data_IF_737638596498
#
_entry.id   IF_737638596498
#
_cell.length_a   1.000
_cell.length_b   1.000
_cell.length_c   1.000
_cell.angle_alpha   90.00
_cell.angle_beta   90.00
_cell.angle_gamma   90.00
#
_symmetry.space_group_name_H-M   'P 1'
#
loop_
_entity.id
_entity.type
_entity.pdbx_description
1 polymer ?
#
# COMPACT_ATOMS: atom_id res chain seq x y z
N UNK A 1 -16.38 85.77 50.30
CA UNK A 1 -15.67 86.38 48.92
C UNK A 1 -14.92 85.58 48.08
N UNK A 2 -15.18 85.67 47.13
CA UNK A 2 -14.69 84.98 45.77
C UNK A 2 -13.11 84.55 45.95
N UNK A 3 -12.38 83.71 45.84
CA UNK A 3 -10.96 83.45 44.58
C UNK A 3 -11.55 82.00 43.58
N UNK A 4 -12.00 82.57 42.42
CA UNK A 4 -11.13 82.40 41.57
C UNK A 4 -10.15 81.00 41.17
N UNK A 5 -10.75 80.39 40.54
CA UNK A 5 -10.83 80.14 38.72
C UNK A 5 -9.38 80.20 38.33
N UNK A 6 -9.01 78.53 38.12
CA UNK A 6 -8.48 78.41 36.57
C UNK A 6 -8.55 76.45 36.63
N UNK A 7 -9.40 75.89 35.90
CA UNK A 7 -8.86 75.41 34.52
C UNK A 7 -8.07 74.80 33.97
N UNK A 8 -7.57 73.35 34.99
CA UNK A 8 -7.66 72.42 32.97
C UNK A 8 -8.30 70.85 33.35
N UNK A 9 -9.01 70.15 33.15
CA UNK A 9 -9.68 69.07 32.00
C UNK A 9 -8.04 67.94 32.77
N UNK A 10 -8.56 67.09 32.92
CA UNK A 10 -9.37 65.49 32.16
C UNK A 10 -10.07 64.93 33.20
N UNK A 11 -10.96 64.51 33.63
CA UNK A 11 -12.04 63.47 32.90
C UNK A 11 -11.49 62.33 33.11
N UNK A 12 -11.65 61.33 33.80
CA UNK A 12 -12.12 60.44 34.41
C UNK A 12 -11.36 59.29 33.93
N UNK A 13 -10.56 58.48 34.55
CA UNK A 13 -11.02 56.84 34.48
C UNK A 13 -10.12 56.79 35.71
N UNK A 14 -11.14 56.08 36.74
CA UNK A 14 -10.67 55.48 38.59
C UNK A 14 -10.75 54.26 38.26
N UNK A 15 -10.82 53.03 36.94
CA UNK A 15 -11.19 52.23 36.96
C UNK A 15 -9.82 51.68 36.12
N UNK A 16 -8.94 51.70 36.39
CA UNK A 16 -7.42 50.78 35.93
C UNK A 16 -5.61 51.19 36.61
N UNK A 17 -6.52 49.92 38.01
CA UNK A 17 -5.25 49.61 38.56
C UNK A 17 -5.42 48.81 39.78
N UNK A 18 -6.70 47.64 40.01
CA UNK A 18 -6.50 46.38 40.24
C UNK A 18 -7.20 45.95 39.77
N UNK A 19 -7.12 45.28 38.34
CA UNK A 19 -6.75 44.29 37.70
C UNK A 19 -4.91 43.10 37.94
N UNK A 20 -5.61 42.12 38.15
CA UNK A 20 -6.25 40.91 37.71
C UNK A 20 -5.91 40.21 38.93
N UNK A 21 -6.80 39.88 40.11
CA UNK A 21 -7.49 38.42 41.04
C UNK A 21 -8.36 37.73 40.69
N UNK A 22 -9.08 37.45 39.70
CA UNK A 22 -9.16 36.56 39.22
C UNK A 22 -8.92 35.19 39.02
N UNK A 23 -9.12 34.18 40.10
CA UNK A 23 -9.35 33.21 39.96
C UNK A 23 -9.81 32.51 38.76
N UNK A 24 -9.44 32.28 38.08
CA UNK A 24 -9.76 31.38 37.30
C UNK A 24 -8.88 29.85 37.25
N UNK A 25 -10.09 29.27 37.49
CA UNK A 25 -9.44 27.41 37.31
C UNK A 25 -8.77 27.64 35.99
N UNK A 26 -7.71 27.81 35.70
CA UNK A 26 -6.76 27.27 34.78
C UNK A 26 -6.33 25.89 35.45
N UNK A 27 -6.39 24.76 34.34
CA UNK A 27 -5.60 23.44 34.56
C UNK A 27 -4.11 23.92 34.98
N UNK A 28 -3.73 22.78 36.01
CA UNK A 28 -2.54 23.31 36.54
C UNK A 28 -1.46 22.54 34.65
N UNK A 29 -1.21 23.46 33.78
CA UNK A 29 -0.59 23.27 33.02
C UNK A 29 1.24 22.97 33.60
N UNK A 30 1.72 22.34 34.13
CA UNK A 30 3.08 22.06 34.41
C UNK A 30 4.07 22.78 33.53
N UNK A 31 4.80 24.04 33.57
CA UNK A 31 5.13 24.14 32.68
C UNK A 31 6.23 22.98 32.93
N UNK A 32 6.56 22.29 31.79
CA UNK A 32 7.48 21.66 31.29
C UNK A 32 9.02 23.23 30.68
N UNK A 33 9.72 22.73 31.52
CA UNK A 33 10.90 23.70 31.48
C UNK A 33 11.85 22.40 31.17
N UNK A 34 12.39 22.88 29.15
CA UNK A 34 13.28 22.25 28.63
C UNK A 34 14.47 22.74 29.17
N UNK A 35 15.18 21.34 29.34
CA UNK A 35 16.74 21.14 29.36
C UNK A 35 16.64 20.58 27.70
N UNK A 36 16.95 20.90 26.76
CA UNK A 36 17.80 20.24 25.45
C UNK A 36 18.78 19.34 25.57
N UNK A 37 18.12 18.57 25.56
CA UNK A 37 19.18 16.94 25.64
C UNK A 37 19.34 15.72 26.47
N UNK A 38 18.78 16.15 27.68
CA UNK A 38 18.82 14.97 28.97
C UNK A 38 17.33 14.19 28.65
N UNK A 39 16.80 13.29 27.77
CA UNK A 39 15.68 12.06 28.40
C UNK A 39 16.12 11.82 29.26
N UNK A 40 15.10 12.03 30.69
CA UNK A 40 15.56 11.21 31.78
C UNK A 40 15.92 9.45 31.77
N UNK A 41 15.85 9.01 33.05
CA UNK A 41 16.14 7.40 32.98
C UNK A 41 15.02 6.69 32.80
N UNK A 42 13.89 7.21 32.61
CA UNK A 42 12.17 6.92 32.41
C UNK A 42 11.68 7.71 31.27
N UNK A 43 10.94 7.31 30.90
CA UNK A 43 10.34 7.56 29.13
C UNK A 43 9.27 8.69 29.71
N UNK A 44 8.78 10.18 29.05
CA UNK A 44 8.37 10.79 29.29
C UNK A 44 6.59 9.96 29.58
N UNK A 45 5.72 10.85 30.10
CA UNK A 45 4.64 10.17 29.78
C UNK A 45 4.18 9.90 28.65
N UNK A 46 2.86 9.06 28.51
CA UNK A 46 2.66 8.97 26.99
C UNK A 46 3.79 8.26 26.24
N UNK A 47 4.61 8.14 26.47
CA UNK A 47 5.90 6.93 25.96
C UNK A 47 5.85 5.33 26.52
N UNK A 48 6.52 4.71 25.71
CA UNK A 48 7.01 3.61 26.39
C UNK A 48 8.74 3.30 25.57
N UNK A 49 9.35 2.94 26.48
CA UNK A 49 10.67 2.94 26.52
C UNK A 49 11.13 1.19 26.13
N UNK A 50 11.60 0.93 25.43
CA UNK A 50 12.02 -0.32 24.65
C UNK A 50 13.67 -0.07 24.81
N UNK A 51 14.38 -1.23 25.53
CA UNK A 51 15.97 -1.23 25.40
C UNK A 51 16.54 -2.03 24.10
N UNK A 52 17.46 -1.45 23.90
CA UNK A 52 18.35 -1.37 22.30
C UNK A 52 18.80 -3.21 22.06
N UNK A 53 18.66 -3.77 23.93
CA UNK A 53 18.86 -5.18 24.11
C UNK A 53 17.18 -6.36 23.29
N UNK A 54 16.21 -5.52 23.30
CA UNK A 54 15.07 -6.20 22.73
C UNK A 54 14.96 -6.84 21.67
N UNK A 55 14.81 -8.38 21.01
CA UNK A 55 14.79 -9.36 20.86
C UNK A 55 14.24 -9.35 19.43
N UNK A 56 13.55 -7.71 19.21
CA UNK A 56 12.48 -7.41 17.96
C UNK A 56 13.43 -6.02 17.46
N UNK A 57 14.08 -5.56 17.80
CA UNK A 57 15.38 -5.27 17.66
C UNK A 57 16.22 -5.87 16.85
N UNK A 58 16.67 -5.36 15.26
CA UNK A 58 17.36 -6.48 14.32
C UNK A 58 18.36 -5.93 14.04
N UNK A 59 20.09 -5.97 14.36
CA UNK A 59 20.63 -5.51 13.58
C UNK A 59 21.67 -6.10 12.76
N UNK A 60 21.84 -5.61 11.53
CA UNK A 60 22.26 -6.28 10.40
C UNK A 60 23.22 -5.46 9.69
N UNK A 61 24.31 -6.27 9.00
CA UNK A 61 25.61 -5.83 8.94
C UNK A 61 26.35 -6.49 9.54
N UNK A 62 27.53 -6.16 9.06
CA UNK A 62 28.93 -6.71 9.96
C UNK A 62 29.66 -5.37 11.37
N UNK A 63 30.22 -6.04 12.50
CA UNK A 63 30.49 -5.19 13.26
C UNK A 63 29.87 -4.70 14.25
N UNK A 64 28.89 -4.95 14.41
CA UNK A 64 28.17 -4.41 15.75
C UNK A 64 29.12 -5.33 17.16
N UNK A 65 28.31 -4.51 17.91
CA UNK A 65 29.03 -4.48 19.50
C UNK A 65 27.76 -3.93 20.46
N UNK A 66 27.95 -4.52 21.60
CA UNK A 66 27.20 -4.38 22.59
C UNK A 66 28.05 -3.72 23.55
N UNK A 67 27.94 -2.41 24.55
CA UNK A 67 28.76 -2.05 25.08
C UNK A 67 27.61 -2.45 26.34
N UNK A 68 28.74 -2.54 27.74
CA UNK A 68 27.95 -2.36 28.87
C UNK A 68 28.26 -1.06 29.86
N UNK A 69 27.25 -0.47 30.24
CA UNK A 69 27.92 0.70 31.00
C UNK A 69 26.39 1.48 31.42
N UNK A 70 26.43 1.79 32.84
CA UNK A 70 25.68 2.27 33.77
C UNK A 70 24.98 3.84 33.36
N UNK A 71 25.35 4.33 32.03
CA UNK A 71 25.37 5.58 31.79
C UNK A 71 24.10 5.30 30.92
N UNK A 72 23.54 4.24 30.14
CA UNK A 72 22.71 3.60 29.31
C UNK A 72 21.50 3.44 29.86
N UNK A 73 20.40 3.02 29.65
CA UNK A 73 19.26 2.64 29.77
C UNK A 73 19.64 1.02 29.28
N UNK A 74 19.14 0.72 31.04
CA UNK A 74 19.52 -1.08 31.31
C UNK A 74 20.79 -1.24 31.05
N UNK A 75 21.44 -0.34 31.20
CA UNK A 75 23.04 -0.30 31.30
C UNK A 75 23.66 -0.74 30.01
N UNK A 76 22.95 -0.91 28.68
CA UNK A 76 23.39 -1.60 27.33
C UNK A 76 23.02 -0.57 26.17
N UNK A 77 24.62 -0.29 25.30
CA UNK A 77 24.23 0.32 24.06
C UNK A 77 24.85 -0.71 23.06
N UNK A 78 24.02 -1.04 21.44
CA UNK A 78 24.70 -1.55 20.74
C UNK A 78 24.69 -0.41 19.64
N UNK A 79 26.57 -0.65 19.35
CA UNK A 79 26.65 0.22 18.47
C UNK A 79 27.63 -0.21 17.35
N UNK A 80 28.20 0.31 16.34
CA UNK A 80 28.89 0.00 14.93
C UNK A 80 29.86 0.98 14.64
N UNK A 81 31.06 0.95 14.41
CA UNK A 81 31.95 2.01 14.13
C UNK A 81 32.51 1.51 12.46
N UNK A 82 32.01 0.29 11.94
CA UNK A 82 33.10 -0.14 11.14
C UNK A 82 32.88 -0.56 9.59
N UNK A 83 31.17 -0.68 9.92
CA UNK A 83 30.71 -0.91 8.55
C UNK A 83 30.09 0.42 7.69
N UNK A 84 29.56 0.67 6.72
CA UNK A 84 29.35 1.66 6.05
C UNK A 84 27.81 1.40 5.21
N UNK A 85 27.46 -0.03 6.00
CA UNK A 85 26.18 -0.45 5.57
C UNK A 85 25.99 -1.00 6.59
N UNK A 86 26.02 -0.85 7.56
CA UNK A 86 25.53 -1.19 9.37
C UNK A 86 23.79 -0.39 9.47
N UNK A 87 22.88 -1.52 9.82
CA UNK A 87 21.51 -1.06 9.95
C UNK A 87 20.80 -1.67 10.47
N UNK A 88 20.07 -0.72 11.30
CA UNK A 88 18.94 -1.30 12.74
C UNK A 88 17.48 -1.36 11.82
N UNK A 89 16.64 -2.32 12.09
CA UNK A 89 15.03 -2.43 11.80
C UNK A 89 14.61 -2.85 12.77
N UNK A 90 13.46 -2.59 13.00
CA UNK A 90 12.23 -2.98 13.90
C UNK A 90 11.07 -2.80 13.40
N UNK A 91 9.72 -3.00 14.23
CA UNK A 91 8.56 -2.52 13.86
C UNK A 91 8.02 -2.15 15.63
N UNK A 92 6.65 -1.39 14.85
CA UNK A 92 5.98 -1.25 15.93
C UNK A 92 4.83 -0.47 15.25
N UNK A 93 3.71 -0.84 16.49
CA UNK A 93 2.39 -0.52 16.38
C UNK A 93 2.38 0.93 17.58
N UNK A 94 2.07 1.90 16.47
CA UNK A 94 1.80 3.38 17.29
C UNK A 94 2.06 4.39 16.20
N UNK A 95 2.39 5.86 16.59
CA UNK A 95 1.68 7.12 15.42
C UNK A 95 3.15 7.99 16.23
N UNK A 96 3.81 7.61 16.89
CA UNK A 96 5.21 8.27 17.38
C UNK A 96 6.18 7.56 17.46
N UNK A 97 7.71 7.94 17.21
CA UNK A 97 8.80 7.35 17.62
C UNK A 97 9.69 8.18 17.71
N UNK A 98 10.59 7.70 18.68
CA UNK A 98 11.88 8.28 19.49
C UNK A 98 13.18 7.53 19.36
N UNK A 99 14.44 7.72 19.06
CA UNK A 99 15.62 7.37 19.22
C UNK A 99 16.35 8.12 20.15
N UNK A 100 16.84 6.93 21.24
CA UNK A 100 17.70 7.27 21.87
C UNK A 100 19.00 6.67 22.01
N UNK A 101 19.94 7.83 21.92
CA UNK A 101 21.84 7.24 21.43
C UNK A 101 22.95 7.72 22.54
N UNK A 102 23.58 7.10 22.46
CA UNK A 102 25.07 8.19 23.35
C UNK A 102 25.30 8.69 22.42
N UNK A 103 26.08 10.04 22.27
CA UNK A 103 26.56 10.92 21.75
C UNK A 103 28.20 10.97 22.05
N UNK A 104 28.80 11.39 21.17
CA UNK A 104 30.51 11.72 21.86
C UNK A 104 31.35 12.88 20.76
N UNK A 105 32.01 13.63 21.24
CA UNK A 105 32.32 14.52 20.32
C UNK A 105 34.01 14.38 19.69
N UNK A 106 34.58 13.13 20.20
CA UNK A 106 35.18 12.18 19.17
C UNK A 106 34.66 11.72 17.81
N UNK A 107 33.57 11.28 17.60
CA UNK A 107 32.81 11.20 16.54
C UNK A 107 32.54 11.85 14.87
N UNK A 108 32.45 11.31 14.04
CA UNK A 108 32.38 12.61 12.83
C UNK A 108 31.49 13.48 12.68
N UNK A 109 31.20 14.71 12.31
CA UNK A 109 30.28 15.40 12.48
C UNK A 109 29.58 15.36 11.19
N UNK A 110 30.08 14.77 9.91
CA UNK A 110 29.98 14.01 8.71
C UNK A 110 29.03 13.54 8.59
N UNK A 111 28.83 12.20 9.42
CA UNK A 111 28.17 11.04 9.74
C UNK A 111 26.68 11.79 9.25
N UNK A 112 25.68 11.11 8.73
CA UNK A 112 24.57 11.20 8.39
C UNK A 112 23.74 9.46 8.61
N UNK A 113 22.63 9.46 9.69
CA UNK A 113 22.22 8.23 10.48
C UNK A 113 20.63 8.57 9.74
N UNK A 114 20.16 8.15 8.74
CA UNK A 114 18.79 8.24 8.36
C UNK A 114 18.08 7.25 8.91
N UNK A 115 16.50 8.28 8.91
CA UNK A 115 15.84 7.06 9.56
C UNK A 115 14.54 7.18 8.74
N UNK A 116 14.26 6.02 7.98
CA UNK A 116 13.25 5.68 7.38
C UNK A 116 12.06 4.55 7.70
N UNK A 117 10.79 5.34 7.60
CA UNK A 117 9.08 4.57 8.22
C UNK A 117 8.70 4.30 6.78
N UNK A 118 8.37 2.86 6.68
CA UNK A 118 7.48 2.28 5.81
C UNK A 118 8.08 2.59 4.49
N UNK A 119 9.26 2.79 4.38
CA UNK A 119 10.09 2.90 3.30
C UNK A 119 10.07 4.96 2.73
N UNK A 120 9.72 5.28 3.67
CA UNK A 120 9.74 6.97 3.32
C UNK A 120 11.06 7.35 4.20
N UNK A 121 11.91 8.08 3.87
CA UNK A 121 13.10 8.99 4.99
C UNK A 121 11.97 10.22 5.49
N UNK A 122 12.10 9.91 6.78
CA UNK A 122 11.35 10.78 7.93
C UNK A 122 12.60 11.73 8.70
N UNK A 123 13.28 11.34 7.99
CA UNK A 123 14.17 12.58 8.76
C UNK A 123 16.21 11.59 8.80
N UNK A 124 16.73 12.32 9.73
CA UNK A 124 18.24 12.20 9.57
C UNK A 124 19.07 12.63 11.05
N UNK A 125 19.79 11.78 11.58
CA UNK A 125 20.76 12.90 12.71
C UNK A 125 21.91 11.82 12.80
N UNK A 126 22.95 12.19 13.92
CA UNK A 126 24.43 11.79 13.53
C UNK A 126 24.74 11.63 15.40
N UNK A 127 25.57 11.31 15.41
CA UNK A 127 25.89 11.14 16.89
C UNK A 127 27.27 11.93 17.34
N UNK A 128 27.74 12.41 16.77
CA UNK A 128 28.91 13.47 16.70
C UNK A 128 28.15 14.67 18.13
N UNK A 129 28.48 14.91 19.32
CA UNK A 129 28.69 16.12 20.02
C UNK A 129 29.10 16.09 21.64
N UNK A 130 28.67 16.56 22.37
CA UNK A 130 29.06 16.69 23.77
C UNK A 130 28.65 15.40 24.43
N UNK A 131 29.34 14.37 24.97
CA UNK A 131 29.37 12.93 25.55
C UNK A 131 27.92 13.25 26.22
N UNK A 132 27.07 12.21 26.06
CA UNK A 132 25.84 12.38 26.79
C UNK A 132 25.34 10.34 26.03
N UNK A 133 25.21 9.95 27.41
CA UNK A 133 24.97 8.22 27.06
C UNK A 133 23.64 8.27 27.01
N UNK A 134 22.69 9.26 27.13
CA UNK A 134 21.45 8.91 26.68
C UNK A 134 21.14 10.69 26.09
N UNK A 135 20.74 10.31 24.98
CA UNK A 135 20.25 11.52 24.45
C UNK A 135 19.07 11.22 23.10
N UNK A 136 18.07 12.15 23.43
CA UNK A 136 16.98 12.51 22.27
C UNK A 136 17.68 12.60 20.75
N UNK A 137 17.80 11.73 20.33
CA UNK A 137 18.37 12.21 18.76
C UNK A 137 17.81 12.32 18.10
N UNK A 138 16.71 11.69 17.68
CA UNK A 138 15.24 11.55 16.88
C UNK A 138 14.12 11.50 17.08
N UNK A 139 13.14 12.46 16.92
CA UNK A 139 11.53 11.98 17.39
C UNK A 139 11.02 12.39 15.82
N UNK A 140 10.27 11.32 15.81
CA UNK A 140 8.73 11.75 14.85
C UNK A 140 7.41 11.54 15.60
N UNK A 141 6.74 12.48 14.70
CA UNK A 141 5.15 12.40 15.19
C UNK A 141 4.63 12.57 14.43
N UNK A 142 3.31 12.07 14.74
CA UNK A 142 2.49 12.16 13.49
C UNK A 142 2.15 11.52 12.68
N UNK A 143 2.52 10.04 12.90
CA UNK A 143 2.55 8.86 11.65
C UNK A 143 1.06 8.24 12.06
N UNK A 144 0.42 8.07 11.24
CA UNK A 144 -0.80 7.22 11.50
C UNK A 144 -0.41 5.81 12.87
N UNK A 145 -2.34 5.61 13.39
CA UNK A 145 -2.05 4.82 14.70
C UNK A 145 -2.61 3.23 13.61
N UNK A 146 -0.83 2.60 13.23
CA UNK A 146 -0.88 1.60 12.27
C UNK A 146 0.56 1.07 12.59
N UNK A 147 0.76 -0.21 11.96
CA UNK A 147 1.99 -0.91 12.16
C UNK A 147 2.73 -0.20 11.19
N UNK A 148 3.91 0.34 11.54
CA UNK A 148 5.01 0.76 11.11
C UNK A 148 6.17 0.02 11.26
N UNK A 149 7.05 -0.08 10.14
CA UNK A 149 8.66 -0.55 9.50
C UNK A 149 9.63 0.63 9.77
N UNK A 150 10.45 0.54 10.57
CA UNK A 150 11.57 1.60 10.76
C UNK A 150 13.28 0.50 10.20
N UNK A 151 13.37 1.38 9.63
CA UNK A 151 15.05 1.20 8.97
C UNK A 151 15.57 2.49 9.27
N UNK A 152 16.82 1.89 10.20
CA UNK A 152 17.55 3.26 10.24
C UNK A 152 19.16 2.93 9.40
N UNK A 153 19.75 3.42 8.57
CA UNK A 153 20.97 3.14 7.80
C UNK A 153 22.22 4.61 8.11
N UNK A 154 23.55 4.70 7.75
CA UNK A 154 24.09 4.95 7.77
C UNK A 154 25.25 5.58 6.36
N UNK A 155 25.13 6.35 5.98
CA UNK A 155 26.24 6.87 4.84
C UNK A 155 27.46 6.87 4.76
N UNK A 156 28.40 6.23 6.27
CA UNK A 156 30.03 5.91 5.92
C UNK A 156 29.66 5.07 7.36
N UNK A 157 31.23 4.11 7.70
CA UNK A 157 31.54 3.74 8.76
C UNK A 157 31.74 4.68 9.48
N UNK A 158 31.17 4.74 10.58
CA UNK A 158 31.23 5.70 11.74
C UNK A 158 30.36 5.32 12.97
N UNK A 159 30.79 5.98 13.85
CA UNK A 159 29.80 5.10 15.18
C UNK A 159 28.62 5.23 15.05
N UNK A 160 27.59 4.80 14.55
CA UNK A 160 26.55 4.22 14.86
C UNK A 160 25.76 4.30 16.40
N UNK A 161 24.68 4.33 17.04
CA UNK A 161 24.57 3.85 18.46
C UNK A 161 23.13 3.66 18.49
N UNK A 162 22.90 3.08 18.77
CA UNK A 162 21.48 2.93 19.39
C UNK A 162 21.26 2.21 21.04
N UNK A 163 20.71 3.12 22.15
CA UNK A 163 20.33 3.03 23.27
C UNK A 163 19.29 2.06 23.61
N UNK A 164 18.17 3.36 23.23
CA UNK A 164 16.86 3.04 23.16
C UNK A 164 15.83 3.39 22.76
N UNK A 165 14.48 3.14 22.38
CA UNK A 165 13.83 3.19 21.60
C UNK A 165 12.01 4.02 22.58
N UNK A 166 11.70 4.97 22.45
CA UNK A 166 10.27 5.26 22.41
C UNK A 166 9.52 4.84 21.51
N UNK A 167 7.94 4.37 22.25
CA UNK A 167 7.04 4.85 21.00
C UNK A 167 5.80 5.23 22.15
N UNK A 168 4.41 5.27 21.43
CA UNK A 168 3.56 5.26 22.10
C UNK A 168 3.04 4.50 23.30
N UNK A 169 2.74 5.08 24.49
CA UNK A 169 2.37 4.20 25.74
C UNK A 169 1.49 3.17 25.33
N UNK A 170 0.20 3.35 24.51
CA UNK A 170 -0.31 1.98 24.20
C UNK A 170 0.21 1.38 22.97
N UNK A 171 1.27 1.59 22.52
CA UNK A 171 1.73 0.79 21.28
C UNK A 171 3.09 0.15 22.02
N UNK A 172 3.42 -1.02 20.83
CA UNK A 172 4.12 -1.98 21.15
C UNK A 172 5.23 -2.07 19.92
N UNK A 173 6.17 -3.03 20.50
CA UNK A 173 7.04 -3.80 19.26
C UNK A 173 6.41 -4.61 18.78
N UNK A 174 6.81 -5.24 17.28
CA UNK A 174 6.10 -6.65 16.89
C UNK A 174 7.41 -7.34 16.39
N UNK A 175 7.10 -8.85 16.62
CA UNK A 175 8.17 -9.70 16.45
C UNK A 175 8.57 -9.39 14.90
N UNK A 176 9.82 -10.23 14.67
CA UNK A 176 10.12 -10.35 13.28
C UNK A 176 10.89 -9.36 11.99
N UNK A 177 11.47 -9.38 11.30
CA UNK A 177 11.08 -8.80 10.19
C UNK A 177 10.07 -8.59 9.13
N UNK A 178 9.14 -8.00 9.09
CA UNK A 178 8.02 -7.73 8.02
C UNK A 178 8.04 -9.01 6.98
N UNK A 179 7.42 -9.83 7.31
CA UNK A 179 7.14 -10.92 6.16
C UNK A 179 6.48 -10.12 5.12
N UNK A 180 7.39 -9.31 4.09
CA UNK A 180 6.70 -8.55 2.66
C UNK A 180 6.81 -9.47 2.01
N UNK A 181 5.59 -9.16 0.77
CA UNK A 181 5.64 -9.82 -0.49
C UNK A 181 6.75 -9.92 -1.44
N UNK A 182 7.21 -11.36 -1.53
CA UNK A 182 8.13 -11.15 -2.49
C UNK A 182 7.86 -11.87 -4.10
N UNK A 183 6.07 -11.74 -4.33
CA UNK A 183 5.87 -12.52 -5.44
C UNK A 183 4.45 -11.83 -5.74
N UNK A 184 4.06 -11.50 -6.21
CA UNK A 184 2.30 -11.09 -6.82
C UNK A 184 1.88 -11.76 -8.38
N UNK A 185 1.29 -12.69 -8.43
CA UNK A 185 0.55 -12.93 -9.85
C UNK A 185 -0.78 -12.95 -9.76
N UNK A 186 -1.44 -13.01 -11.06
CA UNK A 186 -2.83 -13.09 -11.96
C UNK A 186 -3.42 -14.66 -12.04
N UNK A 187 -4.47 -14.76 -11.99
CA UNK A 187 -4.89 -15.82 -12.19
C UNK A 187 -4.80 -15.64 -14.19
N UNK A 188 -5.18 -14.65 -14.95
CA UNK A 188 -4.94 -14.26 -16.00
C UNK A 188 -4.51 -13.31 -16.59
N UNK A 189 -3.55 -13.19 -17.56
CA UNK A 189 -2.50 -12.09 -18.08
C UNK A 189 -3.19 -11.69 -19.43
N UNK A 190 -4.16 -12.15 -19.68
CA UNK A 190 -5.26 -11.23 -20.63
C UNK A 190 -6.45 -11.95 -20.74
N UNK A 191 -7.89 -10.81 -21.03
CA UNK A 191 -8.68 -11.26 -21.33
C UNK A 191 -9.29 -10.28 -22.64
N UNK A 192 -10.30 -11.26 -22.93
CA UNK A 192 -11.20 -10.39 -24.45
C UNK A 192 -12.62 -10.52 -24.02
N UNK A 193 -13.21 -9.00 -23.92
CA UNK A 193 -14.44 -9.03 -23.32
C UNK A 193 -14.98 -8.41 -24.02
N UNK A 194 -16.77 -8.75 -24.16
CA UNK A 194 -17.88 -7.80 -25.20
C UNK A 194 -17.92 -7.01 -24.22
N UNK A 195 -18.04 -5.14 -24.73
CA UNK A 195 -18.63 -3.88 -24.06
C UNK A 195 -19.94 -4.94 -23.14
N UNK A 196 -19.73 -4.33 -21.53
CA UNK A 196 -20.93 -4.49 -20.60
C UNK A 196 -20.46 -5.88 -19.81
N UNK A 197 -19.81 -6.85 -20.69
CA UNK A 197 -19.28 -7.70 -19.71
C UNK A 197 -18.25 -7.33 -18.85
N UNK A 198 -18.22 -8.41 -17.31
CA UNK A 198 -17.03 -8.07 -16.10
C UNK A 198 -16.23 -9.70 -16.26
N UNK A 199 -15.60 -9.48 -15.49
CA UNK A 199 -14.82 -10.70 -15.43
C UNK A 199 -14.06 -10.27 -14.10
N UNK A 200 -13.46 -11.35 -13.04
CA UNK A 200 -13.08 -11.11 -11.56
C UNK A 200 -11.58 -11.62 -11.92
N UNK A 201 -10.12 -10.63 -12.10
CA UNK A 201 -9.34 -11.33 -11.93
C UNK A 201 -8.59 -11.57 -10.23
N UNK A 202 -8.01 -12.38 -9.91
CA UNK A 202 -7.81 -12.94 -8.53
C UNK A 202 -5.75 -12.50 -8.23
N UNK A 203 -5.74 -11.78 -7.78
CA UNK A 203 -4.01 -11.68 -7.12
C UNK A 203 -3.99 -12.72 -6.38
N UNK A 204 -2.83 -13.36 -6.18
CA UNK A 204 -2.03 -14.26 -5.36
C UNK A 204 -0.82 -14.13 -4.74
N UNK A 205 -0.26 -13.36 -3.33
CA UNK A 205 0.41 -12.69 -2.73
C UNK A 205 1.35 -13.74 -2.25
N UNK A 206 2.20 -14.22 -2.52
CA UNK A 206 3.50 -14.98 -1.76
C UNK A 206 5.18 -13.93 -1.03
N UNK A 207 5.00 -14.74 -0.05
CA UNK A 207 4.88 -15.95 0.92
C UNK A 207 3.49 -15.87 1.20
N UNK A 208 2.85 -17.08 1.43
CA UNK A 208 2.34 -17.39 2.23
C UNK A 208 1.16 -16.67 4.01
N UNK A 209 2.62 -16.30 4.52
CA UNK A 209 2.39 -15.86 5.67
C UNK A 209 2.97 -14.28 5.79
N UNK A 210 3.09 -13.89 4.34
CA UNK A 210 2.90 -12.64 3.90
C UNK A 210 1.75 -11.52 5.25
N UNK A 211 2.42 -10.72 5.83
CA UNK A 211 1.47 -10.47 6.97
C UNK A 211 0.38 -9.05 6.22
N UNK A 212 0.56 -8.65 5.33
CA UNK A 212 -0.21 -7.84 3.99
C UNK A 212 -0.19 -7.97 2.90
N UNK A 213 -1.51 -8.97 2.57
CA UNK A 213 -1.80 -9.49 1.11
C UNK A 213 -2.60 -8.59 0.01
N UNK A 214 -3.12 -7.70 1.07
CA UNK A 214 -3.82 -6.25 -0.05
C UNK A 214 -3.49 -5.93 -0.94
N UNK A 215 -3.97 -5.84 -2.16
CA UNK A 215 -3.31 -5.30 -3.31
C UNK A 215 -4.63 -4.43 -4.06
N UNK A 216 -3.78 -3.28 -4.30
CA UNK A 216 -4.45 -1.89 -4.88
C UNK A 216 -4.89 -2.33 -6.82
N UNK A 217 -6.17 -1.90 -7.19
CA UNK A 217 -5.94 -2.23 -8.48
C UNK A 217 -6.09 -0.62 -9.19
N UNK A 218 -5.91 -0.76 -10.85
CA UNK A 218 -6.12 0.45 -11.77
C UNK A 218 -6.18 -0.07 -13.01
N UNK A 219 -6.73 0.64 -13.66
CA UNK A 219 -6.73 0.41 -15.15
C UNK A 219 -6.17 1.73 -15.97
N UNK A 220 -5.11 1.27 -17.05
CA UNK A 220 -4.34 2.53 -17.91
C UNK A 220 -5.46 3.38 -18.36
N UNK A 221 -6.90 3.20 -18.69
CA UNK A 221 -7.70 3.68 -19.72
C UNK A 221 -9.29 3.28 -18.92
N UNK A 222 -9.80 3.99 -18.05
CA UNK A 222 -10.97 3.54 -17.32
C UNK A 222 -12.28 4.16 -18.26
N UNK A 223 -12.14 4.47 -19.27
CA UNK A 223 -12.75 4.66 -20.04
C UNK A 223 -12.94 4.04 -21.18
N UNK A 224 -11.74 2.34 -21.48
CA UNK A 224 -12.47 1.66 -22.23
C UNK A 224 -12.46 0.20 -21.21
N UNK A 225 -11.98 0.29 -19.83
CA UNK A 225 -12.57 -0.79 -19.16
C UNK A 225 -12.42 -0.48 -17.52
N UNK A 226 -12.78 -0.41 -16.44
CA UNK A 226 -12.69 -0.32 -14.82
C UNK A 226 -12.40 -1.49 -14.11
N UNK A 227 -11.97 -1.32 -12.94
CA UNK A 227 -11.57 -2.36 -12.38
C UNK A 227 -12.42 -1.67 -10.86
N UNK A 228 -12.52 -2.84 -10.15
CA UNK A 228 -12.87 -2.79 -8.21
C UNK A 228 -11.55 -2.62 -7.48
N UNK A 229 -12.10 -2.38 -6.20
CA UNK A 229 -11.10 -3.02 -5.27
C UNK A 229 -11.10 -4.31 -4.88
N UNK A 230 -11.69 -5.38 -5.37
CA UNK A 230 -11.96 -7.04 -5.67
C UNK A 230 -11.39 -7.73 -6.49
N UNK A 231 -10.98 -6.59 -8.13
CA UNK A 231 -10.56 -6.93 -9.03
C UNK A 231 -11.11 -7.24 -9.83
N UNK A 232 -12.58 -6.94 -9.84
CA UNK A 232 -13.72 -6.63 -10.89
C UNK A 232 -13.82 -5.98 -12.07
N UNK A 233 -13.08 -6.40 -13.15
CA UNK A 233 -12.92 -5.75 -14.38
C UNK A 233 -13.93 -5.87 -15.12
N UNK A 234 -14.78 -4.68 -15.71
CA UNK A 234 -15.71 -3.92 -16.94
C UNK A 234 -15.47 -3.63 -17.90
N UNK A 235 -15.80 -3.45 -18.98
CA UNK A 235 -15.84 -4.07 -20.02
C UNK A 235 -16.80 -2.31 -20.71
N UNK A 236 -16.42 -1.15 -21.01
CA UNK A 236 -16.95 -0.09 -21.44
C UNK A 236 -16.84 0.41 -22.84
N UNK A 237 -15.92 0.05 -23.78
CA UNK A 237 -15.46 0.72 -24.87
C UNK A 237 -15.09 -0.14 -25.85
N UNK A 238 -14.97 -0.37 -26.90
CA UNK A 238 -13.88 -0.84 -27.33
C UNK A 238 -12.72 -0.21 -27.63
N UNK A 239 -11.33 -1.35 -27.32
CA UNK A 239 -10.31 -0.73 -26.97
C UNK A 239 -9.13 -1.63 -26.35
N UNK A 240 -7.96 -1.78 -26.45
CA UNK A 240 -6.94 -2.28 -25.35
C UNK A 240 -6.82 -1.58 -24.41
N UNK A 241 -6.88 -2.18 -23.06
CA UNK A 241 -6.38 -1.17 -21.82
C UNK A 241 -5.43 -2.65 -21.14
N UNK A 242 -4.72 -1.99 -20.11
CA UNK A 242 -3.92 -2.80 -19.09
C UNK A 242 -4.67 -2.98 -17.49
N UNK A 243 -4.78 -3.87 -17.24
CA UNK A 243 -5.52 -3.55 -15.47
C UNK A 243 -4.08 -3.61 -14.88
N UNK A 244 -3.65 -3.00 -13.86
CA UNK A 244 -2.75 -3.22 -12.95
C UNK A 244 -2.84 -3.88 -11.00
N UNK A 245 -2.45 -5.12 -10.67
CA UNK A 245 -2.35 -5.03 -9.74
C UNK A 245 -1.07 -4.58 -9.13
N UNK A 246 -0.74 -4.47 -7.64
CA UNK A 246 0.00 -3.52 -7.13
C UNK A 246 -0.09 -3.84 -5.19
N UNK A 247 0.95 -4.43 -4.62
CA UNK A 247 0.80 -5.15 -3.38
C UNK A 247 1.13 -3.28 -3.01
N UNK A 248 0.57 -3.22 -1.24
CA UNK A 248 0.36 -2.44 -0.58
C UNK A 248 1.22 -2.62 1.04
N UNK A 249 2.23 -3.28 0.94
CA UNK A 249 3.06 -3.83 2.19
C UNK A 249 4.24 -3.35 1.75
N UNK A 250 4.89 -2.38 0.95
CA UNK A 250 5.80 -1.23 0.93
C UNK A 250 6.77 -2.56 -0.31
N UNK A 251 6.17 -3.83 -0.64
CA UNK A 251 6.95 -4.38 -1.59
C UNK A 251 6.97 -4.14 -3.12
N UNK A 252 5.93 -2.95 -3.39
CA UNK A 252 5.41 -2.73 -4.41
C UNK A 252 6.09 -3.63 -6.03
N UNK A 253 5.46 -4.66 -5.74
CA UNK A 253 5.28 -5.83 -6.86
C UNK A 253 3.69 -5.68 -7.06
N UNK A 254 4.23 -5.30 -8.55
CA UNK A 254 2.66 -5.15 -9.85
C UNK A 254 2.84 -6.26 -10.90
N UNK A 255 1.71 -6.59 -10.83
CA UNK A 255 1.25 -8.08 -11.49
C UNK A 255 0.04 -7.22 -12.60
N UNK A 256 -0.35 -7.51 -14.49
CA UNK A 256 -0.64 -7.07 -15.19
C UNK A 256 -1.49 -7.77 -16.22
N UNK A 257 -2.91 -7.37 -16.41
CA UNK A 257 -3.17 -7.98 -17.12
C UNK A 257 -3.92 -7.21 -18.30
N UNK A 258 -3.70 -7.97 -19.61
CA UNK A 258 -4.27 -7.04 -20.94
C UNK A 258 -5.51 -7.37 -21.33
N UNK A 259 -6.13 -6.63 -21.36
CA UNK A 259 -7.72 -6.32 -21.50
C UNK A 259 -7.98 -5.77 -23.07
N UNK A 260 -8.66 -6.97 -24.33
CA UNK A 260 -9.09 -6.26 -25.05
C UNK A 260 -10.66 -6.26 -24.77
N UNK A 261 -11.24 -4.99 -25.05
CA UNK A 261 -12.33 -4.95 -24.93
C UNK A 261 -13.24 -5.00 -26.68
N UNK A 262 -14.17 -5.62 -26.72
CA UNK A 262 -14.59 -6.06 -28.31
C UNK A 262 -16.12 -5.07 -28.55
N UNK A 263 -16.32 -4.28 -29.76
CA UNK A 263 -17.76 -4.34 -29.94
C UNK A 263 -18.79 -5.37 -30.69
N UNK A 264 -19.40 -5.70 -29.97
CA UNK A 264 -20.29 -6.93 -30.62
C UNK A 264 -20.77 -6.29 -31.95
N UNK A 265 -20.59 -6.79 -32.95
CA UNK A 265 -20.58 -5.75 -34.02
C UNK A 265 -22.12 -6.64 -34.56
N UNK A 266 -23.25 -5.66 -35.16
CA UNK A 266 -24.66 -5.72 -35.72
C UNK A 266 -24.61 -6.78 -36.67
N UNK A 267 -23.25 -7.30 -37.25
CA UNK A 267 -23.60 -8.58 -38.39
C UNK A 267 -22.73 -9.80 -37.69
N UNK A 268 -22.77 -9.60 -36.60
CA UNK A 268 -22.53 -11.21 -35.47
C UNK A 268 -23.73 -11.32 -34.44
N UNK A 269 -23.82 -12.59 -34.87
CA UNK A 269 -24.43 -13.17 -33.30
C UNK A 269 -24.03 -14.66 -32.87
N UNK A 270 -24.65 -14.98 -31.57
CA UNK A 270 -24.51 -16.30 -31.04
C UNK A 270 -24.89 -17.38 -31.81
N UNK A 271 -24.73 -18.01 -31.99
CA UNK A 271 -25.75 -19.49 -32.58
C UNK A 271 -25.63 -20.67 -31.87
N UNK A 272 -26.40 -20.87 -30.89
CA UNK A 272 -26.29 -22.25 -29.89
C UNK A 272 -27.10 -23.53 -30.39
N UNK A 273 -25.99 -24.26 -30.90
CA UNK A 273 -26.82 -25.53 -30.97
C UNK A 273 -26.34 -26.69 -30.06
N UNK A 274 -27.80 -27.33 -29.71
CA UNK A 274 -28.32 -28.55 -29.04
C UNK A 274 -28.04 -29.68 -29.57
N UNK A 275 -27.29 -30.72 -29.51
CA UNK A 275 -26.95 -31.78 -29.84
C UNK A 275 -28.04 -33.15 -29.03
N UNK A 276 -28.03 -33.95 -29.77
CA UNK A 276 -29.14 -35.22 -29.35
C UNK A 276 -28.31 -35.64 -27.90
N UNK A 277 -27.43 -35.98 -27.64
CA UNK A 277 -27.29 -35.89 -26.55
C UNK A 277 -27.45 -34.99 -25.09
N UNK A 278 -27.83 -33.51 -25.51
CA UNK A 278 -27.91 -32.76 -24.54
C UNK A 278 -27.27 -32.00 -24.55
N UNK A 279 -25.72 -32.06 -25.29
CA UNK A 279 -24.78 -30.98 -25.11
C UNK A 279 -24.93 -29.76 -25.91
N UNK A 280 -24.72 -28.35 -25.31
CA UNK A 280 -25.15 -27.39 -26.18
C UNK A 280 -23.25 -26.46 -26.82
N UNK A 281 -23.27 -26.72 -28.25
CA UNK A 281 -22.03 -25.65 -28.52
C UNK A 281 -22.56 -24.41 -28.68
N UNK A 282 -21.84 -23.25 -28.34
CA UNK A 282 -22.30 -22.09 -28.74
C UNK A 282 -21.26 -21.48 -29.64
N UNK A 283 -21.45 -20.95 -30.89
CA UNK A 283 -20.29 -20.20 -31.69
C UNK A 283 -20.91 -18.59 -31.86
N UNK A 284 -20.02 -17.85 -31.96
CA UNK A 284 -19.86 -16.14 -31.88
C UNK A 284 -19.76 -16.36 -33.47
N UNK A 285 -20.71 -16.11 -34.70
CA UNK A 285 -20.69 -15.90 -36.06
C UNK A 285 -21.01 -14.67 -36.52
N UNK A 286 -20.46 -14.46 -37.55
CA UNK A 286 -21.13 -13.37 -38.81
C UNK A 286 -22.39 -13.77 -38.60
N UNK A 287 -23.36 -13.30 -38.79
CA UNK A 287 -25.13 -13.04 -39.58
C UNK A 287 -24.95 -13.80 -40.67
N UNK A 288 -23.78 -13.67 -41.53
CA UNK A 288 -23.62 -14.45 -43.22
C UNK A 288 -23.64 -16.27 -43.01
N UNK A 289 -22.73 -16.06 -42.04
CA UNK A 289 -22.60 -17.66 -41.69
C UNK A 289 -23.59 -18.65 -40.86
N UNK A 290 -24.20 -17.87 -39.87
CA UNK A 290 -25.77 -18.06 -39.11
C UNK A 290 -26.53 -18.26 -40.53
N UNK A 291 -26.84 -17.06 -41.49
CA UNK A 291 -27.68 -17.81 -42.46
C UNK A 291 -27.43 -18.76 -43.30
N UNK A 292 -25.88 -18.85 -43.41
CA UNK A 292 -25.59 -20.16 -44.51
C UNK A 292 -25.98 -22.04 -43.09
N UNK A 293 -25.54 -21.65 -42.13
CA UNK A 293 -26.05 -22.40 -41.46
C UNK A 293 -27.50 -23.02 -41.14
N UNK A 294 -28.41 -21.94 -41.11
CA UNK A 294 -29.93 -22.12 -41.14
C UNK A 294 -30.31 -22.62 -42.47
N UNK A 295 -29.70 -22.00 -43.22
CA UNK A 295 -30.17 -22.64 -45.05
C UNK A 295 -29.78 -23.66 -44.98
N UNK A 296 -28.61 -24.51 -44.12
CA UNK A 296 -28.19 -25.81 -44.67
C UNK A 296 -28.93 -26.54 -43.86
N UNK A 297 -29.53 -26.52 -42.72
CA UNK A 297 -29.98 -27.25 -41.49
C UNK A 297 -31.59 -27.02 -41.96
N UNK A 298 -32.63 -25.98 -42.30
CA UNK A 298 -34.06 -25.84 -42.83
C UNK A 298 -33.99 -26.47 -43.93
N UNK A 299 -33.13 -26.39 -45.45
CA UNK A 299 -33.12 -26.98 -46.51
C UNK A 299 -33.27 -28.40 -46.66
N UNK A 300 -31.96 -28.83 -45.29
CA UNK A 300 -31.69 -30.13 -45.83
C UNK A 300 -33.12 -31.00 -45.18
N UNK A 301 -34.57 -30.63 -44.68
CA UNK A 301 -35.45 -31.64 -44.54
C UNK A 301 -34.53 -33.86 -44.47
N UNK A 302 -33.49 -34.08 -43.92
CA UNK A 302 -32.97 -35.09 -44.05
C UNK A 302 -32.41 -35.47 -45.17
N UNK A 303 -31.87 -34.64 -46.22
CA UNK A 303 -31.52 -34.81 -47.74
C UNK A 303 -30.56 -33.85 -47.65
N UNK A 304 -29.15 -34.10 -47.67
CA UNK A 304 -27.90 -32.77 -47.71
C UNK A 304 -26.38 -33.36 -47.62
N UNK A 305 -25.52 -32.09 -47.64
CA UNK A 305 -24.28 -32.57 -46.98
C UNK A 305 -24.50 -32.93 -45.35
N UNK A 306 -24.11 -34.24 -44.73
CA UNK A 306 -24.19 -34.72 -43.61
C UNK A 306 -23.52 -34.02 -42.70
N UNK A 307 -23.08 -32.80 -42.71
CA UNK A 307 -22.12 -31.92 -41.80
C UNK A 307 -21.98 -30.43 -42.21
N UNK A 308 -22.58 -29.57 -41.52
CA UNK A 308 -21.64 -28.37 -41.44
C UNK A 308 -20.36 -27.89 -40.99
N UNK A 309 -19.26 -27.24 -41.31
CA UNK A 309 -18.37 -26.74 -40.78
C UNK A 309 -18.54 -25.45 -40.30
N UNK A 310 -18.18 -24.95 -39.12
CA UNK A 310 -17.54 -23.39 -38.43
C UNK A 310 -15.92 -23.30 -38.59
N UNK A 311 -15.38 -22.46 -38.41
CA UNK A 311 -14.23 -22.02 -38.37
C UNK A 311 -14.52 -21.20 -36.86
N UNK A 312 -12.98 -21.99 -36.26
CA UNK A 312 -12.63 -21.44 -35.37
C UNK A 312 -11.65 -21.01 -35.23
N UNK A 313 -11.30 -20.20 -34.01
CA UNK A 313 -9.31 -19.50 -33.74
C UNK A 313 -9.43 -20.37 -32.75
N UNK A 314 -8.30 -21.54 -32.14
CA UNK A 314 -7.83 -21.99 -31.23
C UNK A 314 -6.34 -21.64 -30.88
N UNK A 315 -5.55 -21.29 -30.13
CA UNK A 315 -4.74 -21.44 -29.65
C UNK A 315 -3.99 -22.94 -29.14
N UNK A 316 -3.12 -23.16 -29.78
CA UNK A 316 -2.02 -22.79 -30.79
C UNK A 316 -2.06 -22.82 -32.16
N UNK A 317 -3.31 -23.41 -32.55
CA UNK A 317 -3.67 -23.63 -33.85
C UNK A 317 -4.23 -21.96 -34.90
N UNK A 318 -3.61 -21.75 -35.96
CA UNK A 318 -4.05 -20.75 -36.78
C UNK A 318 -5.60 -21.35 -37.08
N UNK A 319 -5.83 -22.22 -37.78
CA UNK A 319 -7.38 -21.93 -38.38
C UNK A 319 -7.83 -23.35 -37.62
N UNK A 320 -8.99 -23.86 -36.59
CA UNK A 320 -9.38 -25.32 -36.86
C UNK A 320 -10.88 -25.08 -37.25
N UNK A 321 -11.36 -25.80 -38.15
CA UNK A 321 -12.82 -26.18 -38.80
C UNK A 321 -13.66 -27.72 -38.24
N UNK A 322 -14.14 -26.64 -37.25
CA UNK A 322 -15.48 -27.64 -36.28
C UNK A 322 -16.17 -28.56 -37.18
N UNK A 323 -16.89 -29.20 -37.44
CA UNK A 323 -18.04 -30.33 -37.70
C UNK A 323 -18.94 -30.28 -36.90
N UNK A 324 -20.02 -29.64 -37.36
CA UNK A 324 -21.55 -30.76 -36.64
C UNK A 324 -22.35 -31.50 -37.50
N UNK A 325 -22.61 -32.68 -37.39
CA UNK A 325 -23.51 -33.41 -38.43
C UNK A 325 -24.66 -33.61 -37.90
N UNK A 326 -25.82 -33.36 -38.98
CA UNK A 326 -27.29 -33.03 -38.91
C UNK A 326 -27.82 -33.93 -38.35
N UNK A 327 -27.66 -35.59 -38.16
CA UNK A 327 -28.54 -36.17 -37.37
C UNK A 327 -28.18 -36.46 -36.15
N UNK A 328 -27.62 -35.63 -35.58
CA UNK A 328 -26.80 -35.16 -33.89
C UNK A 328 -27.68 -33.79 -33.53
N UNK A 329 -28.18 -32.94 -34.50
CA UNK A 329 -28.49 -31.47 -33.62
C UNK A 329 -30.15 -31.93 -33.52
N UNK A 330 -29.88 -31.65 -31.84
CA UNK A 330 -31.81 -31.79 -31.85
C UNK A 330 -32.77 -30.46 -32.08
N UNK A 331 -31.44 -29.07 -31.60
CA UNK A 331 -32.65 -28.09 -32.08
C UNK A 331 -30.93 -27.01 -31.88
N UNK A 332 -31.49 -25.47 -32.63
CA UNK A 332 -30.95 -24.85 -32.35
C UNK A 332 -31.68 -23.45 -31.94
N UNK A 333 -30.56 -22.13 -31.68
CA UNK A 333 -31.15 -20.96 -31.53
C UNK A 333 -29.84 -19.78 -31.89
N UNK A 334 -30.62 -18.39 -32.02
CA UNK A 334 -29.76 -17.52 -32.72
C UNK A 334 -30.03 -16.39 -31.71
N UNK A 335 -29.05 -15.70 -30.73
CA UNK A 335 -28.91 -14.62 -29.80
C UNK A 335 -28.04 -13.25 -30.52
N UNK A 336 -28.79 -12.58 -30.46
CA UNK A 336 -28.40 -11.49 -31.05
C UNK A 336 -27.85 -10.39 -30.42
N UNK A 337 -26.49 -9.87 -30.29
CA UNK A 337 -26.29 -8.85 -29.28
C UNK A 337 -26.98 -7.79 -29.33
N UNK A 338 -27.92 -7.08 -28.11
CA UNK A 338 -28.23 -5.78 -27.75
C UNK A 338 -27.10 -5.06 -28.31
N UNK A 339 -27.39 -4.15 -29.26
CA UNK A 339 -26.20 -2.82 -29.71
C UNK A 339 -26.76 -1.44 -28.89
N UNK A 340 -26.16 -1.56 -27.26
CA UNK A 340 -26.40 -0.09 -26.71
C UNK A 340 -25.73 1.07 -27.70
N UNK A 341 -27.02 1.69 -28.80
CA UNK A 341 -26.54 3.02 -29.17
C UNK A 341 -26.36 4.21 -28.22
#
# INVERSE_FOLDING_TARGET
>A
MKKKNRFIAIITFVILLVSVMLVTMEKKDAQAITYLGQVGRTPDPGWRRYDDTDSKIIYSGSGWQVENNTVHYNSTEHYNGTDKDAKITFRFYGSKLRLITDRNSNRSSSQVINVSVDGVNVGSFNTYGDPLGQRLSFEKTGLTMENHVVEITTNMASSMTLDAIDIDEAGYLIEGSAVIASELSLNKTSLSLNIGQTEVLIATVKPDNAENKEVTWSSSDETIATVDENGKVTAIKPGNVTITAKTTDGSNLTATCDVTVIQPSNDRAILAITMTNGQTKEYDLPNSEIEAFTNWFDSSNGKGQPKFGFNKKIQPYKEVKEYVVFDKISSYEVRTYTVSN
#
